data_IF_949576518095
#
_entry.id   IF_949576518095
#
_cell.length_a   1.000
_cell.length_b   1.000
_cell.length_c   1.000
_cell.angle_alpha   90.00
_cell.angle_beta   90.00
_cell.angle_gamma   90.00
#
_symmetry.space_group_name_H-M   'P 1'
#
loop_
_entity.id
_entity.type
_entity.pdbx_description
1 polymer ?
#
# COMPACT_ATOMS: atom_id res chain seq x y z
N UNK A 1 17.42 1.56 28.37
CA UNK A 1 16.40 2.77 28.42
C UNK A 1 16.92 3.62 26.73
N UNK A 2 16.10 3.23 25.88
CA UNK A 2 17.09 3.89 24.45
C UNK A 2 16.50 5.21 24.37
N UNK A 3 16.99 6.02 24.39
CA UNK A 3 16.31 7.49 24.36
C UNK A 3 15.58 7.60 23.34
N UNK A 4 14.11 8.25 23.49
CA UNK A 4 13.07 8.64 22.61
C UNK A 4 13.60 9.73 21.74
N UNK A 5 13.47 9.44 20.43
CA UNK A 5 14.14 10.04 19.02
C UNK A 5 13.46 11.64 19.10
N UNK A 6 14.89 12.33 19.07
CA UNK A 6 14.15 14.06 19.05
C UNK A 6 13.83 14.56 17.96
N UNK A 7 12.88 14.86 17.91
CA UNK A 7 12.21 15.36 17.02
C UNK A 7 12.27 16.83 16.19
N UNK A 8 13.23 17.22 17.04
CA UNK A 8 13.44 18.58 17.25
C UNK A 8 15.02 19.44 17.12
N UNK A 9 15.85 20.39 16.31
CA UNK A 9 16.79 20.71 17.00
C UNK A 9 17.22 21.48 17.99
N UNK A 10 18.29 21.34 18.67
CA UNK A 10 19.03 22.38 19.56
C UNK A 10 19.35 24.01 19.35
N UNK A 11 19.96 23.62 17.76
CA UNK A 11 19.82 25.15 16.87
C UNK A 11 19.52 24.84 15.65
N UNK A 12 18.88 25.99 15.35
CA UNK A 12 18.41 25.77 13.66
C UNK A 12 19.55 26.41 12.38
N UNK A 13 19.67 25.85 11.90
CA UNK A 13 20.75 25.76 10.56
C UNK A 13 20.03 26.13 9.55
N UNK A 14 19.08 25.47 9.16
CA UNK A 14 17.66 26.04 8.18
C UNK A 14 16.38 27.01 8.68
N UNK A 15 16.49 28.13 8.28
CA UNK A 15 15.39 29.03 8.71
C UNK A 15 14.20 28.51 8.69
N UNK A 16 13.40 29.01 9.78
CA UNK A 16 11.68 28.54 9.72
C UNK A 16 11.06 29.67 8.76
N UNK A 17 10.61 29.31 7.73
CA UNK A 17 10.10 30.44 7.07
C UNK A 17 8.22 30.58 7.07
N UNK A 18 7.80 31.94 7.27
CA UNK A 18 6.45 32.09 7.33
C UNK A 18 6.57 33.01 5.98
N UNK A 19 5.15 32.84 5.42
CA UNK A 19 4.54 33.38 4.31
C UNK A 19 3.14 33.92 4.92
N UNK A 20 3.19 35.33 5.35
CA UNK A 20 1.58 36.10 5.47
C UNK A 20 1.42 36.78 4.48
N UNK A 21 -0.21 36.17 4.52
CA UNK A 21 -0.59 37.51 3.45
C UNK A 21 -2.32 38.07 4.12
N UNK A 22 -2.14 39.27 3.77
CA UNK A 22 -3.24 40.37 4.47
C UNK A 22 -4.30 40.54 4.01
N UNK A 23 -5.56 40.97 4.53
CA UNK A 23 -6.51 41.27 3.49
C UNK A 23 -6.25 42.49 2.83
N UNK A 24 -7.30 42.22 1.46
CA UNK A 24 -7.13 43.20 0.53
C UNK A 24 -7.33 44.33 0.95
N UNK A 25 -6.68 45.41 0.61
CA UNK A 25 -7.24 46.83 0.78
C UNK A 25 -7.55 47.19 -0.18
N UNK A 26 -8.61 47.57 -0.66
CA UNK A 26 -9.52 47.94 -2.21
C UNK A 26 -8.76 49.15 -3.03
N UNK A 27 -7.91 49.92 -2.32
CA UNK A 27 -6.93 50.69 -3.16
C UNK A 27 -5.58 50.67 -3.42
N UNK A 28 -4.85 49.14 -3.08
CA UNK A 28 -3.88 48.60 -3.49
C UNK A 28 -3.66 47.62 -4.48
N UNK A 29 -3.21 47.93 -5.46
CA UNK A 29 -3.01 46.71 -6.78
C UNK A 29 -2.01 45.31 -6.57
N UNK A 30 -1.34 45.52 -4.71
CA UNK A 30 -0.75 44.83 -4.36
C UNK A 30 -0.78 44.17 -2.67
N UNK A 31 -1.55 43.34 -2.76
CA UNK A 31 -1.62 42.54 -1.18
C UNK A 31 0.27 41.83 -1.08
N UNK A 32 1.26 42.37 -0.78
CA UNK A 32 2.50 41.75 -1.03
C UNK A 32 2.37 40.58 0.31
N UNK A 33 2.55 39.51 -0.34
CA UNK A 33 2.89 38.13 0.47
C UNK A 33 4.40 39.02 1.28
N UNK A 34 4.25 38.87 2.51
CA UNK A 34 5.44 38.90 3.09
C UNK A 34 6.14 37.69 3.79
N UNK A 35 6.94 37.75 3.07
CA UNK A 35 8.04 36.73 3.40
C UNK A 35 9.12 36.71 4.83
N UNK A 36 9.12 36.05 5.95
CA UNK A 36 9.52 36.26 6.90
C UNK A 36 10.50 35.04 7.08
N UNK A 37 11.94 34.46 7.52
CA UNK A 37 12.54 33.76 7.73
C UNK A 37 13.15 34.30 9.18
N UNK A 38 13.20 32.93 9.94
CA UNK A 38 12.93 32.81 11.46
C UNK A 38 14.32 31.66 11.69
N UNK A 39 15.28 32.36 12.33
CA UNK A 39 16.40 30.83 12.96
C UNK A 39 16.53 31.11 14.85
N UNK A 40 15.81 32.02 15.37
CA UNK A 40 15.72 32.20 16.90
C UNK A 40 14.73 32.42 17.08
N UNK A 41 14.12 31.52 18.50
CA UNK A 41 12.68 32.22 19.25
C UNK A 41 12.55 33.87 18.98
N UNK A 42 12.97 34.12 19.26
CA UNK A 42 13.10 36.16 19.78
C UNK A 42 12.45 36.95 18.56
N UNK A 43 13.55 36.48 17.49
CA UNK A 43 13.19 37.07 16.40
C UNK A 43 10.91 36.10 16.17
N UNK A 44 11.14 35.15 16.13
CA UNK A 44 9.93 35.13 15.90
C UNK A 44 8.92 35.65 16.90
N UNK A 45 9.27 35.52 17.94
CA UNK A 45 8.60 36.26 19.08
C UNK A 45 8.13 38.01 18.71
N UNK A 46 9.18 38.52 18.51
CA UNK A 46 9.19 40.10 17.85
C UNK A 46 8.41 40.07 16.74
N UNK A 47 8.41 39.04 16.00
CA UNK A 47 7.77 39.68 15.04
C UNK A 47 6.01 39.23 15.37
N UNK A 48 5.59 38.55 15.47
CA UNK A 48 4.08 38.26 16.01
C UNK A 48 3.21 39.08 16.85
N UNK A 49 4.72 39.62 17.84
CA UNK A 49 4.31 40.87 19.06
C UNK A 49 3.89 42.21 18.05
N UNK A 50 4.85 42.54 17.19
CA UNK A 50 4.50 43.63 16.31
C UNK A 50 3.53 43.71 15.55
N UNK A 51 2.56 42.46 15.26
CA UNK A 51 2.16 42.26 14.41
C UNK A 51 0.51 41.64 15.19
N UNK A 52 0.50 42.20 16.17
CA UNK A 52 -1.04 42.16 17.22
C UNK A 52 -1.86 43.00 16.26
N UNK A 53 -1.62 44.27 16.01
CA UNK A 53 -2.76 44.76 15.08
C UNK A 53 -2.92 45.05 13.71
N UNK A 54 -2.26 43.53 13.00
CA UNK A 54 -2.18 43.45 11.80
C UNK A 54 -3.29 42.10 11.85
N UNK A 55 -4.20 42.02 11.27
CA UNK A 55 -4.53 40.62 11.17
C UNK A 55 -4.25 39.83 9.89
N UNK A 56 -3.78 38.90 9.46
CA UNK A 56 -3.25 38.29 8.33
C UNK A 56 -3.86 37.01 8.21
N UNK A 57 -5.56 37.06 7.93
CA UNK A 57 -6.03 35.54 7.61
C UNK A 57 -5.10 34.85 7.30
N UNK A 58 -4.05 34.73 6.23
CA UNK A 58 -3.74 33.45 5.78
C UNK A 58 -2.30 33.25 6.17
N UNK A 59 -1.48 32.32 6.62
CA UNK A 59 -1.09 32.53 7.24
C UNK A 59 -0.20 31.15 6.72
N UNK A 60 1.60 30.64 6.08
CA UNK A 60 1.67 29.86 5.48
C UNK A 60 3.04 29.63 6.08
N UNK A 61 3.10 28.18 7.14
CA UNK A 61 4.80 28.03 7.57
C UNK A 61 5.58 26.82 6.78
N UNK A 62 6.72 26.85 6.06
CA UNK A 62 6.98 26.08 6.29
C UNK A 62 8.45 25.68 6.99
N UNK A 63 8.65 24.07 7.65
CA UNK A 63 9.38 23.58 8.01
C UNK A 63 9.88 22.74 7.71
N UNK A 64 10.96 22.50 7.60
CA UNK A 64 12.29 21.70 6.75
C UNK A 64 12.60 21.14 7.29
N UNK A 65 13.00 19.65 7.28
CA UNK A 65 14.68 18.40 7.59
C UNK A 65 15.80 19.03 6.78
N UNK A 66 16.86 19.36 7.33
CA UNK A 66 18.11 18.87 6.30
C UNK A 66 18.01 18.10 5.92
N UNK A 67 17.65 16.77 6.15
CA UNK A 67 17.42 15.99 4.83
C UNK A 67 17.17 15.03 5.63
N UNK A 68 15.97 13.98 5.00
CA UNK A 68 15.16 13.38 5.15
C UNK A 68 14.95 12.26 6.10
N UNK A 69 16.50 12.38 6.68
CA UNK A 69 16.94 11.30 7.97
C UNK A 69 17.09 12.22 9.49
N UNK A 70 17.16 13.74 9.23
CA UNK A 70 17.32 14.21 10.24
C UNK A 70 15.60 14.72 10.86
N UNK A 71 16.45 15.34 12.50
CA UNK A 71 14.84 15.91 12.74
C UNK A 71 14.79 17.41 12.14
N UNK A 72 13.51 17.94 12.28
CA UNK A 72 12.73 18.99 11.79
C UNK A 72 13.85 20.15 12.50
N UNK A 73 14.33 21.12 11.40
CA UNK A 73 15.14 22.31 12.07
C UNK A 73 14.43 23.30 12.47
N UNK A 74 13.78 23.10 13.55
CA UNK A 74 12.56 24.32 14.40
C UNK A 74 13.39 23.62 15.70
N UNK A 75 13.63 24.59 16.90
CA UNK A 75 13.47 23.97 18.40
C UNK A 75 12.26 23.91 19.07
N UNK A 76 12.53 22.47 19.80
CA UNK A 76 11.00 22.46 20.88
C UNK A 76 10.11 23.97 21.12
N UNK A 77 10.89 25.05 21.89
CA UNK A 77 10.30 26.21 22.23
C UNK A 77 9.49 27.12 21.09
N UNK A 78 10.51 27.17 19.74
CA UNK A 78 9.76 27.88 18.26
C UNK A 78 8.47 27.03 18.19
N UNK A 79 8.52 26.03 18.09
CA UNK A 79 7.36 24.94 17.35
C UNK A 79 5.77 25.16 18.49
N UNK A 80 6.64 25.51 20.09
CA UNK A 80 5.15 25.76 20.72
C UNK A 80 4.61 26.90 20.76
N UNK A 81 5.83 27.72 20.46
CA UNK A 81 5.46 29.17 20.28
C UNK A 81 4.27 29.32 19.20
N UNK A 82 4.96 28.60 18.26
CA UNK A 82 3.51 29.02 16.71
C UNK A 82 2.23 28.06 16.87
N UNK A 83 2.54 26.60 17.47
CA UNK A 83 1.55 26.38 17.88
C UNK A 83 0.45 26.93 19.41
N UNK A 84 0.93 27.64 19.71
CA UNK A 84 -0.14 28.84 21.01
C UNK A 84 -0.57 30.09 20.07
N UNK A 85 0.46 30.33 19.05
CA UNK A 85 -0.17 31.89 18.42
C UNK A 85 -1.44 31.31 17.80
N UNK A 86 -0.72 30.09 16.86
CA UNK A 86 -2.41 29.94 15.87
C UNK A 86 -3.31 28.89 16.62
N UNK A 87 -3.37 28.66 18.03
CA UNK A 87 -4.13 27.98 18.33
C UNK A 87 -4.18 26.56 18.07
N UNK A 88 -3.24 26.08 17.88
CA UNK A 88 -3.22 24.92 16.83
C UNK A 88 -3.85 23.33 18.44
N UNK A 89 -4.50 22.27 17.44
CA UNK A 89 -4.44 21.13 18.44
C UNK A 89 -3.34 20.26 18.56
N UNK A 90 -3.72 19.15 19.57
CA UNK A 90 -2.63 18.36 19.35
C UNK A 90 -2.25 17.66 17.97
N UNK A 91 -2.69 17.45 17.21
CA UNK A 91 -2.37 16.59 15.95
C UNK A 91 -1.26 16.85 15.14
N UNK A 92 -0.77 18.48 15.76
CA UNK A 92 0.37 19.11 15.17
C UNK A 92 1.52 18.09 16.21
N UNK A 93 1.71 18.18 17.05
CA UNK A 93 2.71 17.31 17.57
C UNK A 93 2.83 15.57 17.41
N UNK A 94 1.97 14.91 16.95
CA UNK A 94 1.66 13.74 16.47
C UNK A 94 2.19 13.77 15.08
N UNK A 95 1.90 14.61 14.26
CA UNK A 95 2.86 14.80 12.79
C UNK A 95 3.74 14.71 12.98
N UNK A 96 4.45 15.89 13.44
CA UNK A 96 6.04 16.39 13.80
C UNK A 96 6.78 15.09 14.71
N UNK A 97 5.65 14.02 15.26
CA UNK A 97 6.66 12.83 15.67
C UNK A 97 6.73 12.21 14.52
N UNK A 98 6.76 12.26 13.35
CA UNK A 98 6.72 11.49 12.60
C UNK A 98 8.57 11.78 11.39
N UNK A 99 8.89 13.21 11.93
CA UNK A 99 10.26 13.51 11.44
C UNK A 99 11.35 13.67 12.84
N UNK A 100 11.77 12.56 12.23
CA UNK A 100 12.99 11.89 13.76
C UNK A 100 13.98 11.54 12.75
N UNK A 101 15.23 11.22 13.83
CA UNK A 101 16.43 10.98 13.40
C UNK A 101 16.49 9.34 13.07
N UNK A 102 16.52 8.77 11.81
CA UNK A 102 16.40 7.54 11.36
C UNK A 102 17.72 6.96 11.08
N UNK A 103 17.78 5.54 11.45
CA UNK A 103 18.78 4.68 11.78
C UNK A 103 19.12 3.68 10.09
N UNK A 104 17.75 3.31 10.02
CA UNK A 104 17.51 2.16 8.66
C UNK A 104 16.23 3.14 7.61
N UNK A 105 16.65 2.83 6.60
CA UNK A 105 15.48 3.23 5.42
C UNK A 105 14.55 2.54 5.80
N UNK A 106 14.14 1.41 6.13
CA UNK A 106 12.98 0.47 6.35
C UNK A 106 12.11 1.06 7.48
N UNK A 107 12.72 2.00 8.42
CA UNK A 107 11.76 2.51 9.68
C UNK A 107 10.64 3.27 8.75
N UNK A 108 10.33 3.70 7.50
CA UNK A 108 9.00 4.31 7.21
C UNK A 108 7.97 3.56 7.10
N UNK A 109 7.59 2.90 8.91
CA UNK A 109 5.99 2.39 9.29
C UNK A 109 5.53 3.15 10.03
N UNK A 110 6.08 4.47 10.53
CA UNK A 110 5.24 5.63 11.25
C UNK A 110 4.90 6.27 10.24
N UNK A 111 3.56 6.86 10.13
CA UNK A 111 3.02 7.76 9.15
C UNK A 111 1.61 8.25 10.06
N UNK A 112 1.48 9.56 10.28
CA UNK A 112 -0.08 9.83 10.76
C UNK A 112 -1.17 9.97 9.24
N UNK A 113 -1.90 9.43 9.85
CA UNK A 113 -3.06 8.91 8.57
C UNK A 113 -3.88 9.95 8.33
N UNK A 114 -5.00 10.45 7.30
CA UNK A 114 -5.48 11.46 7.46
C UNK A 114 -6.41 11.54 8.43
N UNK A 115 -6.14 12.49 9.52
CA UNK A 115 -6.55 13.10 10.83
C UNK A 115 -7.59 14.64 10.40
N UNK A 116 -8.80 14.18 11.20
CA UNK A 116 -9.56 15.59 10.45
C UNK A 116 -10.62 15.81 12.23
N UNK A 117 -10.64 16.89 12.50
CA UNK A 117 -10.81 17.41 13.88
C UNK A 117 -11.86 18.77 12.77
N UNK A 118 -13.26 18.94 13.60
CA UNK A 118 -14.03 19.74 13.27
C UNK A 118 -14.54 20.51 14.28
N UNK A 119 -14.61 21.40 14.81
CA UNK A 119 -14.94 22.42 16.01
C UNK A 119 -16.09 23.73 15.75
N UNK A 120 -17.22 23.43 15.35
CA UNK A 120 -18.28 24.53 14.76
C UNK A 120 -18.25 24.36 12.96
N UNK A 121 -17.16 25.85 13.14
CA UNK A 121 -16.60 26.34 11.76
C UNK A 121 -15.19 26.35 11.62
N UNK A 122 -14.82 25.71 12.27
CA UNK A 122 -12.96 25.67 12.56
C UNK A 122 -12.91 23.95 12.14
N UNK A 123 -11.57 23.78 10.91
CA UNK A 123 -11.76 22.91 10.79
C UNK A 123 -9.89 22.21 10.63
N UNK A 124 -10.05 21.50 11.23
CA UNK A 124 -7.97 21.11 11.39
C UNK A 124 -7.82 19.50 10.90
N UNK A 125 -6.92 19.34 9.81
CA UNK A 125 -6.54 18.31 9.73
C UNK A 125 -4.94 18.38 9.06
N UNK A 126 -4.76 16.85 9.94
CA UNK A 126 -3.11 16.40 9.44
C UNK A 126 -2.80 15.21 8.94
N UNK A 127 -2.13 15.08 8.12
CA UNK A 127 -1.47 14.20 7.68
C UNK A 127 -0.07 13.84 7.22
N UNK A 128 0.13 12.59 6.72
CA UNK A 128 1.87 12.46 5.83
C UNK A 128 1.59 11.89 4.70
N UNK A 129 2.07 12.13 4.25
CA UNK A 129 1.97 12.30 2.59
C UNK A 129 3.64 11.30 2.25
N UNK A 130 3.58 10.27 1.86
CA UNK A 130 5.20 9.30 0.61
C UNK A 130 4.86 9.36 -0.85
N UNK A 131 6.22 9.82 -0.91
CA UNK A 131 6.20 9.86 -2.45
C UNK A 131 7.51 9.30 -3.11
N UNK A 132 7.66 8.57 -4.40
CA UNK A 132 9.00 8.85 -4.48
C UNK A 132 9.48 9.44 -5.16
N UNK A 133 11.09 10.03 -5.20
CA UNK A 133 11.84 11.26 -5.59
C UNK A 133 13.07 10.47 -6.01
N UNK A 134 13.51 11.09 -7.49
CA UNK A 134 14.46 10.66 -7.92
C UNK A 134 15.40 11.86 -7.50
N UNK A 135 16.63 11.20 -7.32
CA UNK A 135 18.00 12.07 -7.09
C UNK A 135 18.99 12.04 -8.33
N UNK A 136 18.80 13.18 -8.99
CA UNK A 136 19.81 12.88 -10.39
C UNK A 136 21.46 12.76 -9.30
N UNK A 137 21.61 13.58 -8.87
CA UNK A 137 23.14 13.50 -7.80
C UNK A 137 23.43 12.26 -7.67
N UNK A 138 22.78 10.86 -6.94
CA UNK A 138 23.02 9.93 -6.66
C UNK A 138 22.66 9.34 -7.83
N UNK A 139 21.83 9.36 -8.91
CA UNK A 139 21.28 7.94 -9.80
C UNK A 139 20.43 7.09 -9.41
N UNK A 140 19.61 7.65 -7.73
CA UNK A 140 18.42 6.59 -6.86
C UNK A 140 17.15 6.90 -7.40
N UNK A 141 16.70 6.36 -6.39
CA UNK A 141 15.12 6.54 -6.33
C UNK A 141 15.18 6.55 -4.83
N UNK A 142 14.30 7.26 -3.80
CA UNK A 142 13.91 7.33 -2.57
C UNK A 142 12.75 8.01 -2.22
N UNK A 143 12.03 7.32 -1.44
CA UNK A 143 10.83 7.34 -0.78
C UNK A 143 11.07 8.58 0.04
N UNK A 144 10.36 9.61 -0.34
CA UNK A 144 10.82 11.11 0.97
C UNK A 144 9.42 10.84 1.75
N UNK A 145 9.38 11.11 2.95
CA UNK A 145 8.06 12.01 3.75
C UNK A 145 7.89 13.27 3.41
N UNK A 146 6.53 13.64 3.32
CA UNK A 146 6.20 15.09 3.54
C UNK A 146 4.50 15.53 4.72
N UNK A 147 5.04 15.95 5.50
CA UNK A 147 3.49 16.57 6.44
C UNK A 147 2.50 17.80 6.19
N UNK A 148 1.69 17.81 6.19
CA UNK A 148 0.78 18.56 6.13
C UNK A 148 -0.57 18.83 7.44
N UNK A 149 -0.37 19.84 7.77
CA UNK A 149 -1.11 20.38 8.65
C UNK A 149 -1.62 21.65 8.22
N UNK A 150 -2.95 21.77 8.59
CA UNK A 150 -4.14 22.60 8.13
C UNK A 150 -5.40 22.90 9.05
N UNK A 151 -5.04 24.08 9.12
CA UNK A 151 -6.09 24.95 10.20
C UNK A 151 -7.17 26.28 9.00
N UNK A 152 -8.63 25.87 9.00
CA UNK A 152 -9.42 26.93 8.49
C UNK A 152 -10.56 26.79 9.12
N UNK A 153 -11.02 28.22 8.76
CA UNK A 153 -12.27 28.78 9.74
C UNK A 153 -13.31 28.92 8.42
N UNK A 154 -14.15 28.63 8.21
CA UNK A 154 -14.83 28.89 7.11
C UNK A 154 -16.06 30.02 7.36
N UNK A 155 -15.66 30.82 8.48
CA UNK A 155 -16.65 31.86 9.09
C UNK A 155 -15.56 32.83 8.77
N UNK A 156 -14.39 33.28 9.28
CA UNK A 156 -13.79 34.03 9.31
C UNK A 156 -12.77 34.07 8.20
N UNK A 157 -12.83 33.03 7.29
CA UNK A 157 -12.16 32.83 5.96
C UNK A 157 -10.60 33.03 6.44
N UNK A 158 -10.19 32.66 7.54
CA UNK A 158 -8.80 32.18 8.12
C UNK A 158 -8.01 31.17 7.58
N UNK A 159 -6.56 31.12 7.32
CA UNK A 159 -6.26 29.74 6.92
C UNK A 159 -4.58 29.48 7.56
N UNK A 160 -4.34 28.67 8.61
CA UNK A 160 -2.94 28.58 8.68
C UNK A 160 -3.10 27.05 8.11
N UNK A 161 -1.41 27.05 7.21
CA UNK A 161 -1.14 25.94 6.39
C UNK A 161 0.25 25.43 6.77
N UNK A 162 0.42 24.59 7.44
CA UNK A 162 1.91 24.10 7.97
C UNK A 162 2.84 22.92 7.09
N UNK A 163 3.74 22.90 6.30
CA UNK A 163 4.68 22.28 5.24
C UNK A 163 5.41 21.65 6.57
N UNK A 164 5.46 20.59 6.43
CA UNK A 164 6.72 19.45 6.96
C UNK A 164 7.58 18.78 5.86
N UNK A 165 8.66 19.88 5.27
CA UNK A 165 9.38 19.05 4.34
C UNK A 165 10.44 18.54 4.24
N UNK A 166 10.48 17.97 3.46
CA UNK A 166 12.21 16.35 3.86
C UNK A 166 13.63 16.86 3.83
N UNK A 167 13.81 18.24 2.64
CA UNK A 167 14.77 18.71 2.93
C UNK A 167 14.47 20.49 1.94
N UNK A 168 15.25 20.97 2.68
CA UNK A 168 15.42 22.60 2.07
C UNK A 168 15.35 22.94 0.69
N UNK A 169 14.67 23.75 0.02
CA UNK A 169 13.88 23.89 -1.08
C UNK A 169 13.47 22.69 -2.31
N UNK A 170 12.37 22.42 -1.43
CA UNK A 170 11.38 20.77 -2.19
C UNK A 170 10.43 21.84 -3.00
N UNK A 171 10.38 20.77 -4.17
CA UNK A 171 9.56 21.38 -5.24
C UNK A 171 8.08 21.67 -4.76
N UNK A 172 7.51 21.15 -4.17
CA UNK A 172 6.43 21.92 -2.99
C UNK A 172 6.78 23.24 -2.63
N UNK A 173 7.62 23.38 -2.10
CA UNK A 173 7.92 24.35 -1.42
C UNK A 173 8.23 25.62 -2.20
N UNK A 174 9.22 25.47 -3.12
CA UNK A 174 9.21 26.38 -4.61
C UNK A 174 8.09 26.86 -5.33
N UNK A 175 7.44 25.43 -5.26
CA UNK A 175 6.09 25.83 -6.28
C UNK A 175 5.01 27.14 -5.27
N UNK A 176 4.41 26.49 -3.94
CA UNK A 176 4.26 27.06 -3.15
C UNK A 176 4.41 28.85 -2.84
N UNK A 177 5.72 28.82 -2.65
CA UNK A 177 6.24 30.40 -2.17
C UNK A 177 5.80 31.07 -4.00
N UNK A 178 5.95 30.30 -5.20
CA UNK A 178 5.62 30.98 -6.49
C UNK A 178 4.56 31.55 -6.76
N UNK A 179 3.69 30.55 -5.82
CA UNK A 179 1.48 30.87 -5.73
C UNK A 179 1.70 31.88 -5.21
N UNK A 180 1.90 31.78 -4.00
CA UNK A 180 2.19 33.16 -3.07
C UNK A 180 2.34 34.34 -3.09
N UNK A 181 3.31 34.29 -3.83
CA UNK A 181 4.23 35.75 -4.11
C UNK A 181 3.49 36.05 -5.73
N UNK A 182 2.79 35.15 -6.39
CA UNK A 182 2.05 35.95 -7.57
C UNK A 182 0.81 36.41 -7.54
N UNK A 183 0.36 36.52 -6.00
CA UNK A 183 -0.58 37.40 -4.93
C UNK A 183 -2.04 36.89 -5.52
N UNK A 184 -2.98 37.41 -4.68
CA UNK A 184 -4.13 36.68 -4.07
C UNK A 184 -5.76 36.35 -5.05
N UNK A 185 -4.94 36.41 -6.57
CA UNK A 185 -6.51 36.67 -7.13
C UNK A 185 -7.38 34.98 -7.06
N UNK A 186 -7.02 33.87 -6.45
CA UNK A 186 -7.42 32.87 -6.91
C UNK A 186 -7.15 31.90 -5.72
N UNK A 187 -6.48 31.83 -4.68
CA UNK A 187 -5.93 31.16 -3.87
C UNK A 187 -6.64 31.28 -2.51
N UNK A 188 -6.89 32.37 -2.21
CA UNK A 188 -7.78 32.33 -0.94
C UNK A 188 -9.34 32.24 -1.22
N UNK A 189 -9.82 31.47 -2.15
CA UNK A 189 -11.04 30.78 -2.26
C UNK A 189 -10.81 29.58 -2.16
N UNK A 190 -9.77 28.72 -2.70
CA UNK A 190 -9.44 27.60 -2.57
C UNK A 190 -8.77 27.16 -1.23
N UNK A 191 -9.34 26.51 0.00
CA UNK A 191 -8.58 25.99 1.03
C UNK A 191 -7.84 24.79 0.88
N UNK A 192 -7.97 24.41 -0.03
CA UNK A 192 -7.61 22.71 -0.33
C UNK A 192 -6.12 23.09 -1.48
N UNK A 193 -5.78 24.04 -1.71
CA UNK A 193 -4.73 24.64 -2.90
C UNK A 193 -3.67 23.46 -3.07
N UNK A 194 -2.72 23.54 -1.31
CA UNK A 194 -1.47 23.25 -1.67
C UNK A 194 -1.84 21.47 -1.65
N UNK A 195 -2.86 21.29 -0.98
CA UNK A 195 -3.36 19.28 -1.09
C UNK A 195 -3.18 19.55 -2.63
N UNK A 196 -4.04 20.17 -3.40
CA UNK A 196 -3.71 19.50 -5.13
C UNK A 196 -2.98 20.02 -5.34
N UNK A 197 -1.59 20.89 -4.94
CA UNK A 197 -0.10 21.12 -5.38
C UNK A 197 0.67 20.01 -4.94
N UNK A 198 0.46 19.04 -3.89
CA UNK A 198 1.33 18.14 -3.43
C UNK A 198 0.78 16.83 -4.44
N UNK A 199 -0.18 16.80 -4.43
CA UNK A 199 -0.79 15.74 -5.65
C UNK A 199 -0.39 15.89 -6.86
N UNK A 200 -0.12 17.09 -7.55
CA UNK A 200 0.33 17.39 -8.92
C UNK A 200 1.71 17.26 -9.10
N UNK A 201 2.51 17.75 -8.04
CA UNK A 201 3.61 17.54 -8.09
C UNK A 201 4.51 16.36 -7.74
N UNK A 202 4.14 15.13 -6.89
CA UNK A 202 4.82 14.06 -6.82
C UNK A 202 4.24 13.10 -7.17
N UNK A 203 2.41 12.74 -7.35
CA UNK A 203 1.83 11.53 -7.78
C UNK A 203 1.98 11.03 -8.89
N UNK A 204 2.80 11.62 -10.19
CA UNK A 204 3.34 11.61 -11.55
C UNK A 204 4.59 10.26 -11.46
N UNK A 205 5.25 10.79 -10.40
CA UNK A 205 6.75 10.26 -10.03
C UNK A 205 6.63 8.85 -9.73
N UNK A 206 5.42 8.71 -9.50
CA UNK A 206 4.94 6.77 -9.26
C UNK A 206 5.10 5.87 -10.03
N UNK A 207 4.64 7.12 -11.37
CA UNK A 207 4.96 6.05 -13.13
C UNK A 207 6.49 5.85 -13.21
N UNK A 208 7.26 6.57 -12.97
CA UNK A 208 8.70 6.28 -13.18
C UNK A 208 9.26 5.87 -12.43
N UNK A 209 9.20 5.71 -11.22
CA UNK A 209 9.78 4.79 -9.90
C UNK A 209 8.99 3.48 -10.14
N UNK A 210 8.13 2.85 -10.67
CA UNK A 210 7.62 1.47 -11.31
C UNK A 210 8.33 1.05 -12.38
N UNK A 211 8.16 2.09 -13.08
CA UNK A 211 9.36 1.41 -14.19
C UNK A 211 10.83 1.36 -13.72
N UNK A 212 11.36 2.21 -13.60
CA UNK A 212 12.31 1.36 -12.82
C UNK A 212 12.79 0.06 -11.88
N UNK A 213 11.85 0.08 -10.61
CA UNK A 213 11.84 -0.97 -10.47
C UNK A 213 11.27 -2.39 -11.39
N UNK A 214 10.85 -2.64 -12.46
CA UNK A 214 10.41 -3.21 -13.34
C UNK A 214 11.58 -3.73 -14.18
N UNK A 215 12.39 -2.43 -14.76
CA UNK A 215 13.66 -2.22 -15.40
C UNK A 215 14.32 -3.26 -14.39
N UNK A 216 14.87 -3.22 -13.39
CA UNK A 216 15.48 -3.74 -12.43
C UNK A 216 15.26 -5.47 -11.97
N UNK A 217 13.85 -5.70 -11.86
CA UNK A 217 13.04 -6.88 -11.50
C UNK A 217 13.20 -7.94 -13.14
N UNK A 218 13.04 -7.15 -13.99
CA UNK A 218 12.69 -8.46 -15.68
C UNK A 218 13.84 -9.04 -15.53
N UNK A 219 15.09 -8.30 -15.62
CA UNK A 219 16.27 -8.97 -15.69
C UNK A 219 16.50 -10.14 -14.89
N UNK A 220 16.88 -9.64 -13.67
CA UNK A 220 16.54 -10.98 -12.17
C UNK A 220 15.98 -11.80 -12.66
N UNK A 221 14.45 -12.01 -12.85
CA UNK A 221 13.47 -12.67 -12.90
C UNK A 221 13.71 -13.49 -14.64
N UNK A 222 14.12 -13.13 -15.46
CA UNK A 222 14.28 -13.89 -16.60
C UNK A 222 15.44 -14.73 -16.26
N UNK A 223 16.80 -14.56 -15.76
CA UNK A 223 17.47 -15.40 -15.24
C UNK A 223 16.96 -16.23 -14.58
N UNK A 224 16.32 -16.01 -13.51
CA UNK A 224 16.51 -16.95 -12.27
C UNK A 224 15.47 -17.61 -13.26
N UNK A 225 14.47 -17.61 -14.29
CA UNK A 225 13.61 -18.99 -14.99
C UNK A 225 15.04 -19.44 -15.65
N UNK A 226 16.07 -19.40 -16.58
CA UNK A 226 16.87 -19.68 -16.87
C UNK A 226 17.84 -20.78 -15.94
N UNK A 227 17.80 -20.48 -14.49
CA UNK A 227 18.48 -21.25 -14.28
C UNK A 227 17.91 -21.97 -13.18
N UNK A 228 16.59 -21.85 -13.21
CA UNK A 228 15.87 -22.73 -12.42
C UNK A 228 15.92 -24.21 -12.38
N UNK A 229 16.60 -24.23 -14.22
CA UNK A 229 16.65 -25.62 -15.44
C UNK A 229 18.37 -26.07 -14.87
N UNK A 230 19.03 -25.19 -14.00
CA UNK A 230 20.27 -25.15 -13.78
C UNK A 230 20.47 -25.38 -12.01
N UNK A 231 22.11 -26.21 -11.57
CA UNK A 231 22.35 -26.11 -10.14
C UNK A 231 22.87 -24.38 -9.69
N UNK A 232 22.40 -24.12 -8.87
CA UNK A 232 22.68 -22.41 -8.40
C UNK A 232 23.81 -22.05 -8.24
N UNK A 233 24.23 -21.10 -9.26
CA UNK A 233 25.75 -20.99 -9.37
C UNK A 233 26.22 -20.18 -8.55
N UNK A 234 27.83 -20.03 -8.29
CA UNK A 234 28.20 -18.66 -7.13
C UNK A 234 28.05 -17.70 -7.60
N UNK A 235 27.29 -17.48 -8.61
CA UNK A 235 27.32 -15.62 -9.33
C UNK A 235 25.75 -15.34 -8.94
N UNK A 236 24.78 -16.33 -8.84
CA UNK A 236 23.57 -16.15 -8.36
C UNK A 236 23.06 -15.66 -7.24
N UNK A 237 24.05 -15.88 -5.91
CA UNK A 237 24.30 -15.01 -4.58
C UNK A 237 24.05 -14.04 -4.53
N UNK A 238 24.74 -13.01 -5.43
CA UNK A 238 24.60 -11.67 -5.58
C UNK A 238 23.48 -11.11 -5.81
N UNK A 239 22.49 -11.71 -6.32
CA UNK A 239 21.13 -11.71 -6.83
C UNK A 239 20.58 -11.36 -5.68
N UNK A 240 20.49 -11.75 -4.40
CA UNK A 240 19.55 -12.11 -2.96
C UNK A 240 20.13 -10.64 -2.87
N UNK A 241 20.49 -10.39 -2.17
CA UNK A 241 20.41 -8.95 -1.80
C UNK A 241 19.50 -7.92 -2.37
N UNK A 242 19.76 -7.66 -3.59
CA UNK A 242 18.83 -6.70 -4.40
C UNK A 242 17.68 -7.41 -4.58
N UNK A 243 16.97 -8.92 -4.15
CA UNK A 243 15.82 -9.19 -4.65
C UNK A 243 15.37 -9.13 -3.37
N UNK A 244 15.53 -9.35 -2.20
CA UNK A 244 14.77 -8.85 -0.93
C UNK A 244 14.90 -7.27 -0.99
N UNK A 245 15.75 -6.77 -1.00
CA UNK A 245 15.43 -4.84 -1.41
C UNK A 245 14.58 -4.88 -2.85
N UNK A 246 14.15 -5.31 -3.51
CA UNK A 246 12.98 -5.45 -4.38
C UNK A 246 11.78 -5.45 -3.93
N UNK A 247 12.19 -6.64 -3.24
CA UNK A 247 10.87 -7.19 -2.35
C UNK A 247 10.26 -6.51 -1.65
N UNK A 248 11.55 -5.95 -0.79
CA UNK A 248 11.12 -4.89 0.42
C UNK A 248 10.03 -3.39 -0.25
N UNK A 249 10.50 -3.14 -1.27
CA UNK A 249 10.36 -1.78 -2.23
C UNK A 249 8.70 -2.19 -2.47
N UNK A 250 8.30 -3.39 -3.32
CA UNK A 250 7.31 -4.01 -3.91
C UNK A 250 6.33 -4.25 -2.87
N UNK A 251 6.74 -4.47 -1.84
CA UNK A 251 5.28 -4.98 -0.80
C UNK A 251 5.22 -3.65 0.04
N UNK A 252 5.98 -2.50 -0.16
CA UNK A 252 5.37 -1.02 0.49
C UNK A 252 4.93 -0.40 -0.65
N UNK A 253 4.89 -0.69 -1.76
CA UNK A 253 3.92 0.48 -2.49
C UNK A 253 2.75 -0.21 -2.32
N UNK A 254 1.94 -0.89 -2.44
CA UNK A 254 0.18 -0.88 -2.18
C UNK A 254 -0.08 -0.15 -1.36
N UNK A 255 1.02 -0.51 0.01
CA UNK A 255 0.23 0.34 1.09
C UNK A 255 0.77 2.29 0.85
N UNK A 256 1.65 2.91 0.59
CA UNK A 256 2.00 4.07 0.02
C UNK A 256 0.76 4.55 -0.91
N UNK A 257 0.18 4.06 -1.74
CA UNK A 257 -0.45 4.25 -2.97
C UNK A 257 -1.90 4.42 -2.09
N UNK A 258 -2.25 3.39 -0.73
CA UNK A 258 -3.56 3.00 -0.10
C UNK A 258 -3.67 4.38 0.73
N UNK A 259 -2.35 4.39 1.51
CA UNK A 259 -2.49 5.67 2.28
C UNK A 259 -2.56 6.69 1.65
N UNK A 260 -2.02 7.23 0.24
CA UNK A 260 -2.17 8.68 -0.38
C UNK A 260 -3.97 8.59 -1.18
N UNK A 261 -4.32 7.12 -1.43
CA UNK A 261 -6.28 7.40 -1.38
C UNK A 261 -6.90 7.61 -0.25
N UNK A 262 -6.37 6.87 0.94
CA UNK A 262 -7.40 7.62 1.62
C UNK A 262 -7.70 9.25 2.02
N UNK A 263 -6.36 9.98 2.11
CA UNK A 263 -5.71 10.97 1.99
C UNK A 263 -6.82 11.68 1.07
N UNK A 264 -6.73 11.61 -0.28
CA UNK A 264 -7.50 11.88 -1.56
C UNK A 264 -9.44 11.66 -0.92
N UNK A 265 -9.55 10.39 -0.43
CA UNK A 265 -10.72 10.38 -0.14
C UNK A 265 -11.59 11.28 1.18
N UNK A 266 -10.49 11.62 1.97
CA UNK A 266 -10.55 12.29 2.81
C UNK A 266 -11.06 13.86 2.43
N UNK A 267 -9.90 14.12 2.20
CA UNK A 267 -9.84 15.38 0.93
C UNK A 267 -11.39 16.42 0.42
N UNK A 268 -11.44 14.81 -0.73
CA UNK A 268 -12.70 14.82 -1.34
C UNK A 268 -13.69 15.22 -0.67
N UNK A 269 -13.78 14.54 0.57
CA UNK A 269 -15.21 14.92 1.49
C UNK A 269 -15.57 16.09 1.81
N UNK A 270 -14.56 16.38 2.60
CA UNK A 270 -14.28 17.41 3.22
C UNK A 270 -14.12 18.96 1.83
N UNK A 271 -14.15 18.91 0.75
CA UNK A 271 -14.06 19.46 -0.06
C UNK A 271 -15.46 19.60 -0.72
N UNK A 272 -16.43 18.39 -0.54
CA UNK A 272 -17.56 18.38 -0.85
C UNK A 272 -18.41 19.05 0.36
N UNK A 273 -18.04 18.75 1.29
CA UNK A 273 -18.89 19.34 2.82
C UNK A 273 -18.79 21.64 2.39
N UNK A 274 -17.51 21.62 2.15
CA UNK A 274 -17.15 23.07 2.11
C UNK A 274 -17.62 23.74 0.65
N UNK A 275 -17.76 22.92 -0.14
CA UNK A 275 -18.01 22.96 -1.59
C UNK A 275 -19.76 22.98 -2.58
N UNK A 276 -20.57 23.25 -1.15
CA UNK A 276 -21.77 23.49 -1.97
C UNK A 276 -22.09 23.16 -3.34
N UNK A 277 -22.43 21.80 -4.18
CA UNK A 277 -23.47 22.45 -5.16
C UNK A 277 -22.24 22.40 -6.46
N UNK A 278 -21.74 22.45 -6.92
CA UNK A 278 -20.92 22.00 -8.83
C UNK A 278 -19.98 21.23 -8.75
N UNK A 279 -19.10 20.62 -8.00
CA UNK A 279 -18.55 19.40 -8.83
C UNK A 279 -18.67 17.99 -8.63
N UNK A 280 -20.23 17.53 -8.21
CA UNK A 280 -20.58 16.66 -7.70
C UNK A 280 -21.14 15.65 -9.13
N UNK A 281 -21.20 16.17 -10.08
CA UNK A 281 -21.26 15.23 -11.48
C UNK A 281 -20.50 14.88 -12.10
N UNK A 282 -19.29 15.77 -11.69
CA UNK A 282 -18.00 15.42 -12.97
C UNK A 282 -17.07 14.22 -12.11
N UNK A 283 -17.31 14.95 -10.61
CA UNK A 283 -16.36 13.97 -9.54
C UNK A 283 -17.20 12.21 -9.17
N UNK A 284 -18.69 12.45 -9.33
CA UNK A 284 -19.16 11.01 -8.96
C UNK A 284 -18.73 9.49 -9.95
N UNK A 285 -18.79 11.00 -10.98
CA UNK A 285 -18.41 10.20 -12.56
C UNK A 285 -16.63 9.18 -12.25
N UNK A 286 -15.87 10.41 -11.84
CA UNK A 286 -14.01 10.16 -11.74
C UNK A 286 -14.41 8.83 -10.74
N UNK A 287 -14.93 8.97 -9.74
CA UNK A 287 -15.18 8.12 -8.60
C UNK A 287 -15.74 7.14 -8.73
N UNK A 288 -16.77 6.54 -9.56
CA UNK A 288 -17.37 5.74 -10.24
C UNK A 288 -16.53 4.91 -11.25
N UNK A 289 -16.45 5.56 -11.75
CA UNK A 289 -14.96 4.85 -12.42
C UNK A 289 -13.50 4.49 -11.68
N UNK A 290 -12.95 5.12 -10.71
CA UNK A 290 -12.09 4.48 -9.99
C UNK A 290 -12.75 3.15 -9.28
N UNK A 291 -13.68 3.29 -8.55
CA UNK A 291 -14.22 2.39 -7.80
C UNK A 291 -14.23 0.73 -9.16
N UNK A 292 -14.87 0.88 -9.63
CA UNK A 292 -14.92 -0.25 -11.17
C UNK A 292 -13.16 -0.52 -11.74
N UNK A 293 -12.50 0.03 -12.06
CA UNK A 293 -11.20 0.35 -11.77
C UNK A 293 -10.34 -0.64 -10.56
N UNK A 294 -10.75 -0.62 -9.13
CA UNK A 294 -10.02 -1.09 -8.25
C UNK A 294 -10.66 -2.34 -7.61
N UNK A 295 -12.40 -2.52 -8.31
CA UNK A 295 -13.17 -3.61 -7.73
C UNK A 295 -12.50 -4.84 -9.24
N UNK A 296 -11.86 -4.11 -10.05
CA UNK A 296 -11.54 -4.72 -11.82
C UNK A 296 -10.31 -5.45 -11.09
N UNK A 297 -9.48 -4.71 -10.49
CA UNK A 297 -7.86 -4.60 -9.81
C UNK A 297 -7.80 -5.76 -8.46
N UNK A 298 -9.03 -5.47 -7.86
CA UNK A 298 -9.05 -6.94 -6.79
C UNK A 298 -9.60 -8.13 -7.31
N UNK A 299 -10.49 -8.17 -8.21
CA UNK A 299 -11.05 -9.31 -8.66
C UNK A 299 -9.62 -9.64 -9.63
N UNK A 300 -9.08 -9.09 -10.37
CA UNK A 300 -8.10 -9.88 -11.25
C UNK A 300 -6.83 -10.61 -9.81
N UNK A 301 -6.71 -9.73 -9.14
CA UNK A 301 -5.60 -10.21 -7.74
C UNK A 301 -6.69 -11.74 -7.21
N UNK A 302 -7.18 -11.50 -7.17
CA UNK A 302 -8.29 -12.51 -6.60
C UNK A 302 -8.12 -13.73 -7.37
N UNK A 303 -8.69 -13.92 -9.00
CA UNK A 303 -8.26 -14.38 -9.95
C UNK A 303 -6.79 -15.06 -10.47
N UNK A 304 -6.03 -14.38 -9.74
CA UNK A 304 -4.54 -15.06 -9.66
C UNK A 304 -4.15 -15.77 -8.45
N UNK A 305 -4.59 -15.43 -7.39
CA UNK A 305 -4.16 -16.53 -6.26
C UNK A 305 -5.86 -17.61 -6.32
N UNK A 306 -6.73 -17.64 -7.34
CA UNK A 306 -7.52 -18.65 -7.06
C UNK A 306 -6.69 -19.39 -8.32
N UNK A 307 -6.04 -18.75 -9.56
CA UNK A 307 -5.07 -19.78 -10.48
C UNK A 307 -3.88 -20.47 -10.18
N UNK A 308 -3.33 -19.86 -8.98
CA UNK A 308 -2.09 -20.63 -8.48
C UNK A 308 -2.20 -21.45 -7.35
N UNK A 309 -3.90 -21.28 -6.37
CA UNK A 309 -3.97 -22.03 -5.27
C UNK A 309 -4.63 -23.55 -6.35
N UNK A 310 -5.28 -23.09 -7.53
CA UNK A 310 -6.12 -24.59 -8.27
C UNK A 310 -4.76 -25.19 -8.76
N UNK A 311 -3.59 -24.69 -9.42
CA UNK A 311 -2.33 -25.21 -9.89
C UNK A 311 -2.14 -26.18 -8.88
N UNK A 312 -1.51 -25.50 -7.38
CA UNK A 312 -1.23 -26.58 -6.45
C UNK A 312 -1.98 -27.47 -6.45
N UNK A 313 -3.68 -27.63 -5.88
CA UNK A 313 -4.31 -28.50 -6.05
C UNK A 313 -4.26 -29.29 -6.48
N UNK A 314 -4.29 -29.22 -8.30
CA UNK A 314 -4.12 -29.74 -9.59
C UNK A 314 -2.57 -30.79 -9.39
N UNK A 315 -1.55 -30.54 -9.24
CA UNK A 315 -0.32 -30.86 -9.06
C UNK A 315 -0.03 -31.70 -7.83
N UNK A 316 -0.97 -31.63 -6.52
CA UNK A 316 -1.04 -32.60 -5.50
C UNK A 316 -2.27 -33.63 -5.60
N UNK A 317 -2.86 -33.84 -6.92
CA UNK A 317 -3.80 -34.89 -7.28
C UNK A 317 -3.06 -35.90 -8.23
N UNK A 318 -2.45 -34.83 -8.82
CA UNK A 318 -1.66 -35.54 -9.83
C UNK A 318 -0.47 -36.55 -9.26
N UNK A 319 0.41 -36.08 -8.16
CA UNK A 319 1.33 -36.72 -7.30
C UNK A 319 0.84 -37.75 -6.38
N UNK A 320 0.17 -37.36 -5.81
CA UNK A 320 -0.16 -38.14 -4.31
C UNK A 320 -0.67 -39.54 -4.90
N UNK A 321 -1.32 -40.07 -5.86
CA UNK A 321 -1.49 -41.51 -6.29
C UNK A 321 -0.54 -42.25 -6.41
N UNK A 322 0.40 -41.47 -7.50
CA UNK A 322 1.43 -42.32 -7.66
C UNK A 322 2.24 -42.78 -6.31
N UNK A 323 2.40 -41.86 -5.59
CA UNK A 323 3.35 -41.51 -4.40
C UNK A 323 3.15 -42.72 -3.21
N UNK A 324 1.19 -42.89 -3.36
CA UNK A 324 1.09 -43.46 -2.56
C UNK A 324 1.31 -45.35 -2.81
N UNK A 325 0.96 -45.56 -4.40
CA UNK A 325 1.42 -46.69 -5.30
C UNK A 325 2.78 -47.12 -4.76
N UNK A 326 3.79 -45.82 -4.74
CA UNK A 326 4.88 -45.92 -4.81
C UNK A 326 5.74 -46.67 -3.22
N UNK A 327 5.19 -46.33 -2.66
CA UNK A 327 4.95 -46.46 -0.78
C UNK A 327 4.59 -48.22 -0.62
N UNK A 328 3.48 -48.42 -1.32
CA UNK A 328 3.08 -49.14 -0.95
C UNK A 328 3.81 -50.74 -1.94
N UNK A 329 4.23 -50.08 -2.93
CA UNK A 329 5.23 -51.65 -3.97
C UNK A 329 6.90 -51.25 -3.97
N UNK A 330 6.88 -50.44 -2.97
CA UNK A 330 8.19 -49.61 -3.00
C UNK A 330 9.57 -50.62 -2.64
N UNK A 331 8.99 -51.57 -1.74
CA UNK A 331 9.65 -52.54 -1.54
C UNK A 331 9.49 -53.99 -1.97
N UNK A 332 8.93 -54.64 -3.20
CA UNK A 332 9.30 -55.55 -3.94
C UNK A 332 9.51 -55.60 -5.38
N UNK A 333 9.66 -54.72 -5.78
CA UNK A 333 10.01 -54.77 -7.15
C UNK A 333 11.22 -53.98 -7.74
N UNK A 334 12.09 -53.61 -6.68
CA UNK A 334 13.57 -53.20 -6.80
C UNK A 334 14.22 -54.46 -6.28
N UNK A 335 15.10 -55.48 -7.15
CA UNK A 335 15.88 -56.09 -6.27
C UNK A 335 17.26 -55.95 -6.44
N UNK A 336 18.18 -56.15 -5.49
CA UNK A 336 19.74 -56.14 -5.80
C UNK A 336 20.37 -57.24 -6.14
N UNK A 337 20.79 -57.45 -7.43
CA UNK A 337 22.05 -58.55 -7.79
C UNK A 337 23.32 -58.77 -7.35
N UNK A 338 22.96 -59.52 -5.94
CA UNK A 338 24.38 -59.82 -5.67
C UNK A 338 25.58 -60.30 -5.81
N UNK A 339 25.51 -60.58 -7.22
CA UNK A 339 26.75 -61.62 -8.16
C UNK A 339 26.98 -60.12 -8.93
N UNK A 340 26.27 -59.21 -9.38
CA UNK A 340 26.54 -58.00 -10.53
C UNK A 340 26.44 -56.40 -10.21
N UNK A 341 26.15 -56.35 -8.43
CA UNK A 341 26.13 -55.00 -8.51
C UNK A 341 25.04 -53.72 -9.27
N UNK A 342 24.25 -54.45 -9.94
CA UNK A 342 23.04 -53.80 -10.63
C UNK A 342 21.98 -54.35 -9.79
N UNK A 343 21.07 -52.73 -9.83
CA UNK A 343 19.51 -52.55 -9.85
C UNK A 343 18.75 -53.10 -10.88
N UNK A 344 18.23 -54.66 -10.69
CA UNK A 344 17.19 -54.99 -11.72
C UNK A 344 15.82 -55.24 -11.32
N UNK A 345 15.16 -54.60 -11.98
CA UNK A 345 13.78 -54.41 -11.83
C UNK A 345 13.09 -55.39 -12.00
N UNK A 346 11.72 -55.81 -11.04
CA UNK A 346 11.28 -57.25 -11.72
C UNK A 346 10.43 -56.98 -12.99
N UNK A 347 10.56 -57.78 -13.86
CA UNK A 347 9.56 -57.65 -14.84
C UNK A 347 8.07 -57.30 -15.02
N UNK A 348 7.30 -57.59 -13.82
CA UNK A 348 6.17 -56.98 -13.13
C UNK A 348 6.00 -55.20 -12.33
N UNK A 349 6.68 -54.56 -12.86
CA UNK A 349 6.65 -53.34 -13.04
C UNK A 349 5.48 -52.96 -13.56
N UNK A 350 5.19 -53.35 -15.01
CA UNK A 350 3.47 -52.80 -15.48
C UNK A 350 2.87 -52.50 -14.43
N UNK A 351 2.58 -53.57 -13.39
CA UNK A 351 1.47 -53.86 -12.38
C UNK A 351 1.74 -52.49 -11.88
N UNK A 352 2.61 -51.56 -11.06
CA UNK A 352 2.80 -50.40 -10.82
C UNK A 352 2.54 -48.94 -11.66
N UNK A 353 2.81 -49.62 -12.87
CA UNK A 353 2.17 -48.06 -14.32
C UNK A 353 0.79 -48.16 -13.92
N UNK A 354 0.31 -49.91 -14.11
CA UNK A 354 -1.09 -49.63 -14.78
C UNK A 354 -2.03 -48.97 -13.11
N UNK A 355 -1.99 -49.91 -11.84
CA UNK A 355 -2.14 -49.23 -10.84
C UNK A 355 -2.19 -47.78 -10.73
N UNK A 356 -0.73 -47.15 -10.76
CA UNK A 356 -0.63 -45.39 -10.69
C UNK A 356 -1.75 -44.90 -11.57
N UNK A 357 -1.74 -45.63 -13.28
CA UNK A 357 -2.46 -44.70 -14.36
C UNK A 357 -3.89 -44.83 -13.74
N UNK A 358 -4.78 -45.76 -13.57
CA UNK A 358 -6.23 -46.02 -12.68
C UNK A 358 -6.40 -45.25 -11.52
N UNK A 359 -5.35 -44.78 -10.76
CA UNK A 359 -5.77 -44.50 -9.38
C UNK A 359 -5.96 -43.24 -9.72
N UNK A 360 -4.84 -42.30 -10.49
CA UNK A 360 -4.94 -41.32 -11.14
C UNK A 360 -5.84 -40.77 -11.73
N UNK A 361 -6.53 -41.32 -12.78
CA UNK A 361 -7.80 -41.02 -13.50
C UNK A 361 -8.83 -41.14 -12.54
N UNK A 362 -8.96 -42.11 -11.05
CA UNK A 362 -10.07 -42.09 -10.32
C UNK A 362 -10.05 -40.79 -9.56
N UNK A 363 -9.13 -40.48 -9.00
CA UNK A 363 -8.93 -38.52 -8.46
C UNK A 363 -9.29 -37.59 -9.31
N UNK A 364 -8.88 -37.70 -10.38
CA UNK A 364 -9.20 -36.26 -11.81
C UNK A 364 -11.01 -36.28 -12.06
N UNK A 365 -11.80 -38.08 -11.74
CA UNK A 365 -12.54 -37.68 -11.87
C UNK A 365 -13.59 -37.66 -10.32
N UNK A 366 -13.29 -37.79 -9.44
CA UNK A 366 -13.81 -37.64 -8.43
C UNK A 366 -13.59 -36.05 -7.73
N UNK A 367 -12.28 -35.31 -8.68
CA UNK A 367 -12.35 -34.39 -8.16
C UNK A 367 -13.76 -32.94 -9.08
N UNK A 368 -13.52 -33.76 -10.51
CA UNK A 368 -14.65 -33.32 -11.37
C UNK A 368 -15.84 -32.90 -10.74
N UNK A 369 -16.27 -34.22 -10.09
CA UNK A 369 -17.83 -34.66 -9.59
C UNK A 369 -17.92 -33.29 -8.57
N UNK A 370 -17.22 -33.64 -7.87
CA UNK A 370 -16.86 -32.64 -6.40
C UNK A 370 -16.70 -31.44 -6.56
N UNK A 371 -16.41 -30.63 -7.98
CA UNK A 371 -16.42 -29.28 -8.38
C UNK A 371 -17.66 -28.69 -9.38
N UNK A 372 -18.31 -29.99 -9.68
CA UNK A 372 -19.65 -29.80 -10.43
C UNK A 372 -20.56 -30.14 -9.66
N UNK A 373 -21.29 -29.00 -8.49
CA UNK A 373 -21.83 -29.08 -7.28
C UNK A 373 -23.60 -29.76 -8.12
N UNK A 374 -23.60 -29.75 -9.09
CA UNK A 374 -25.02 -30.57 -9.92
C UNK A 374 -24.86 -31.71 -10.01
N UNK A 375 -23.70 -32.21 -10.76
CA UNK A 375 -23.37 -33.75 -10.51
C UNK A 375 -23.46 -34.09 -9.40
N UNK A 376 -22.67 -33.66 -8.28
CA UNK A 376 -22.54 -34.55 -7.26
C UNK A 376 -23.84 -34.97 -6.51
N UNK A 377 -25.39 -33.88 -6.88
CA UNK A 377 -26.45 -34.19 -6.31
C UNK A 377 -27.32 -35.53 -7.30
N UNK A 378 -26.95 -35.63 -8.32
CA UNK A 378 -27.28 -36.45 -9.77
C UNK A 378 -26.54 -37.58 -9.17
N UNK A 379 -25.30 -38.11 -8.75
CA UNK A 379 -24.16 -38.92 -8.47
C UNK A 379 -24.92 -39.81 -7.28
N UNK A 380 -25.47 -38.79 -6.12
CA UNK A 380 -25.76 -39.16 -4.74
C UNK A 380 -27.19 -39.93 -5.18
N UNK A 381 -27.80 -39.02 -5.78
CA UNK A 381 -29.15 -39.98 -6.02
C UNK A 381 -29.58 -41.12 -7.03
N UNK A 382 -28.36 -41.46 -7.48
CA UNK A 382 -27.86 -42.12 -8.67
C UNK A 382 -27.59 -43.56 -7.66
N UNK A 383 -26.60 -43.40 -6.48
CA UNK A 383 -26.18 -44.38 -5.47
C UNK A 383 -27.43 -44.66 -4.48
N UNK A 384 -28.14 -43.49 -4.32
CA UNK A 384 -29.15 -43.71 -3.17
C UNK A 384 -30.59 -44.75 -4.15
N UNK A 385 -30.41 -44.16 -5.22
CA UNK A 385 -31.72 -45.09 -6.14
C UNK A 385 -31.05 -46.87 -6.01
N UNK A 386 -29.84 -47.37 -6.55
CA UNK A 386 -29.57 -48.31 -6.84
C UNK A 386 -29.37 -48.98 -5.58
N UNK A 387 -29.11 -48.31 -4.30
CA UNK A 387 -28.80 -48.99 -3.32
C UNK A 387 -30.72 -49.30 -2.60
N UNK A 388 -31.36 -48.62 -2.77
CA UNK A 388 -32.60 -48.79 -2.79
C UNK A 388 -33.18 -50.04 -3.78
N UNK A 389 -32.78 -50.20 -5.02
CA UNK A 389 -33.10 -51.05 -6.05
C UNK A 389 -32.48 -52.41 -5.72
N UNK A 390 -31.14 -52.32 -4.63
CA UNK A 390 -30.79 -53.31 -4.50
C UNK A 390 -30.65 -54.05 -3.28
N UNK A 391 -31.90 -53.22 -2.04
CA UNK A 391 -32.04 -53.67 -0.71
C UNK A 391 -34.01 -53.94 -1.51
N UNK A 392 -34.49 -53.66 -2.34
CA UNK A 392 -36.11 -53.86 -3.07
C UNK A 392 -35.92 -55.11 -3.55
N UNK A 393 -34.34 -55.88 -4.65
CA UNK A 393 -34.39 -57.41 -4.98
C UNK A 393 -33.83 -58.17 -4.34
N UNK A 394 -32.74 -58.07 -2.89
CA UNK A 394 -32.73 -58.68 -1.81
C UNK A 394 -34.04 -59.29 -1.07
N UNK A 395 -35.04 -58.34 -1.21
CA UNK A 395 -36.30 -58.86 -0.35
C UNK A 395 -37.06 -59.55 -1.12
N UNK A 396 -36.97 -59.98 -2.68
CA UNK A 396 -37.69 -60.78 -3.44
C UNK A 396 -37.56 -61.87 -3.88
N UNK A 397 -36.27 -62.70 -3.62
CA UNK A 397 -35.94 -64.04 -3.73
C UNK A 397 -35.28 -65.04 -2.19
N UNK A 398 -35.79 -65.42 -2.09
CA UNK A 398 -36.72 -66.96 -2.21
C UNK A 398 -37.47 -67.59 -1.07
N UNK A 399 -38.83 -67.80 -0.93
CA UNK A 399 -39.19 -68.65 0.31
C UNK A 399 -40.66 -69.20 -1.36
N UNK A 400 -39.75 -69.70 -1.94
CA UNK A 400 -41.18 -71.02 -2.65
C UNK A 400 -40.78 -72.51 -2.58
N UNK A 401 -42.44 -73.02 -1.03
CA UNK A 401 -42.16 -74.54 -1.79
C UNK A 401 -41.62 -75.29 -1.16
N UNK A 402 -41.80 -76.18 -0.34
CA UNK A 402 -41.86 -77.91 -0.05
C UNK A 402 -41.91 -77.95 1.29
N UNK A 403 -42.88 -78.48 1.65
CA UNK A 403 -43.27 -79.52 2.77
C UNK A 403 -44.74 -80.18 2.36
N UNK A 404 -44.48 -81.21 1.54
CA UNK A 404 -45.55 -82.35 1.14
C UNK A 404 -45.71 -83.01 2.29
N UNK A 405 -47.20 -83.75 2.99
CA UNK A 405 -47.81 -84.82 3.25
C UNK A 405 -48.35 -85.12 2.59
N UNK A 406 -47.72 -86.33 2.13
CA UNK A 406 -48.11 -87.91 2.05
C UNK A 406 -47.77 -88.48 0.47
#
# INVERSE_FOLDING_TARGET
MDAIPTCFVSEVTESVRVISTGPRQPDKEGCAAEVHQFSTLDQIRSHFSRNEDHDYPWNFVSICQRNSWEPLEITKPMFSFLAETFNLNSSLWDLSSCFYAKDIDIESTFCIPFTLSKNGSVTELSYTFRYPEFKPTQGTWVIRQTGIYQKFDTKSSENTSILFSPAPSCALNQKAETILSRGPRNIHRDFFWIHKELFNTYFSAWRLYNVHLEKTLLPIASNAVSSFVEELSETEYHHLPKLAYLEGRLVQIPFLLAASNDILAGLLSLCQDVCSQKITQLLANTLSFREQSLAKAQNTTMLRLNKSAVFITTLTLLYLPPSFVATFFGMNFFDLDEDAHQIVATPMIWIYVLCSAALTVGTFVFYHILLDRTAFGRVAARVFILKTFVKYKAKQTPCDMGSEAV
#
